data_IF_613601858933
#
_entry.id   IF_613601858933
#
_cell.length_a   1.000
_cell.length_b   1.000
_cell.length_c   1.000
_cell.angle_alpha   90.00
_cell.angle_beta   90.00
_cell.angle_gamma   90.00
#
_symmetry.space_group_name_H-M   'P 1'
#
loop_
_entity.id
_entity.type
_entity.pdbx_description
1 polymer ?
#
# COMPACT_ATOMS: atom_id res chain seq x y z
N UNK A 1 13.53 3.73 0.05
CA UNK A 1 14.10 2.24 0.18
C UNK A 1 13.10 1.39 -1.20
N UNK A 2 12.96 0.42 -1.79
CA UNK A 2 12.41 0.59 -2.94
C UNK A 2 10.97 -0.15 -3.32
N UNK A 3 10.45 -0.46 -1.90
CA UNK A 3 8.96 -0.43 -1.67
C UNK A 3 8.26 0.72 -0.86
N UNK A 4 7.43 1.06 -1.07
CA UNK A 4 6.91 2.12 -0.56
C UNK A 4 5.42 2.04 -0.20
N UNK A 5 4.77 1.63 0.79
CA UNK A 5 3.18 1.67 1.33
C UNK A 5 2.78 3.38 1.36
N UNK A 6 2.39 3.31 0.92
CA UNK A 6 1.28 4.68 0.28
C UNK A 6 -0.21 4.21 0.63
N UNK A 7 0.02 5.57 2.02
CA UNK A 7 -1.73 5.62 2.74
C UNK A 7 -2.55 6.73 2.44
N UNK A 8 -3.78 6.50 2.73
CA UNK A 8 -4.98 7.98 2.79
C UNK A 8 -5.82 7.41 3.19
N UNK A 9 -6.21 8.28 4.22
CA UNK A 9 -7.84 8.18 4.56
C UNK A 9 -8.67 8.31 3.34
N UNK A 10 -9.85 7.31 3.02
CA UNK A 10 -10.93 7.48 2.44
C UNK A 10 -11.70 8.71 1.98
N UNK A 11 -12.02 9.65 3.14
CA UNK A 11 -12.32 11.09 3.03
C UNK A 11 -11.17 12.04 2.84
N UNK A 12 -10.17 12.02 2.80
CA UNK A 12 -8.94 12.51 2.14
C UNK A 12 -9.04 12.81 0.81
N UNK A 13 -8.32 13.97 0.28
CA UNK A 13 -8.17 13.90 -1.22
C UNK A 13 -7.47 13.21 -1.77
N UNK A 14 -7.27 12.77 -3.11
CA UNK A 14 -6.00 12.03 -3.53
C UNK A 14 -4.86 12.49 -3.74
N UNK A 15 -4.59 13.61 -3.25
CA UNK A 15 -3.16 14.39 -3.51
C UNK A 15 -3.04 14.36 -1.49
N UNK A 16 -3.73 13.64 -0.69
CA UNK A 16 -3.04 13.09 0.85
C UNK A 16 -2.65 12.01 0.43
N UNK A 17 -2.15 11.17 -0.47
CA UNK A 17 -1.30 9.98 -0.34
C UNK A 17 0.03 10.46 0.61
N UNK A 18 0.13 9.50 1.33
CA UNK A 18 1.53 9.35 2.11
C UNK A 18 2.18 8.07 2.81
N UNK A 19 3.56 8.08 2.31
CA UNK A 19 4.39 6.93 2.84
C UNK A 19 3.69 6.78 4.26
N UNK A 20 3.93 5.50 4.54
CA UNK A 20 3.81 4.98 6.01
C UNK A 20 4.71 4.44 6.09
N UNK A 21 4.84 3.37 5.31
CA UNK A 21 6.30 2.37 5.49
C UNK A 21 7.09 2.17 4.46
N UNK A 22 8.23 2.34 4.18
CA UNK A 22 9.32 1.82 3.55
C UNK A 22 10.03 0.25 3.33
N UNK A 23 10.47 -0.72 2.28
CA UNK A 23 10.96 -1.85 2.67
C UNK A 23 11.90 -1.81 1.35
N UNK A 24 12.97 -3.07 1.50
CA UNK A 24 13.19 -3.47 -0.01
C UNK A 24 12.60 -4.57 -0.17
N UNK A 25 11.97 -5.41 0.66
CA UNK A 25 11.47 -6.80 0.84
C UNK A 25 9.85 -6.49 0.59
N UNK A 26 9.51 -6.75 -0.62
CA UNK A 26 8.46 -6.63 -1.13
C UNK A 26 7.03 -7.47 -0.30
N UNK A 27 7.29 -8.78 0.25
CA UNK A 27 6.50 -9.50 1.50
C UNK A 27 6.31 -8.73 1.99
N UNK A 28 7.21 -7.87 2.92
CA UNK A 28 6.61 -7.48 3.78
C UNK A 28 6.02 -5.63 3.95
N UNK A 29 6.39 -5.56 2.35
CA UNK A 29 5.69 -4.18 1.51
C UNK A 29 4.28 -4.79 1.92
N UNK A 30 3.77 -5.78 1.49
CA UNK A 30 2.71 -6.35 1.00
C UNK A 30 2.21 -6.91 2.27
N UNK A 31 2.76 -7.50 3.13
CA UNK A 31 1.74 -7.61 4.58
C UNK A 31 1.68 -6.41 5.38
N UNK A 32 2.77 -5.79 5.46
CA UNK A 32 2.03 -4.19 6.21
C UNK A 32 0.92 -3.64 5.61
N UNK A 33 0.83 -3.30 3.83
CA UNK A 33 -0.20 -2.54 3.38
C UNK A 33 -1.93 -3.49 3.31
N UNK A 34 -1.26 -4.52 3.44
CA UNK A 34 -2.67 -5.38 3.79
C UNK A 34 -3.07 -5.45 5.06
N UNK A 35 -2.48 -5.42 6.36
CA UNK A 35 -2.72 -4.78 7.83
C UNK A 35 -3.32 -3.77 8.00
N UNK A 36 -2.86 -2.42 7.19
CA UNK A 36 -3.57 -1.47 6.95
C UNK A 36 -4.52 -1.29 5.93
N UNK A 37 -5.12 -1.64 5.08
CA UNK A 37 -5.90 -1.95 4.52
C UNK A 37 -6.99 -2.59 5.00
N UNK A 38 -7.26 -3.26 6.03
CA UNK A 38 -8.16 -3.87 7.02
C UNK A 38 -9.50 -3.14 7.88
N UNK A 39 -8.49 -1.79 8.26
CA UNK A 39 -9.09 0.01 8.10
C UNK A 39 -10.01 -0.47 7.01
N UNK A 40 -11.26 -0.06 6.73
CA UNK A 40 -12.04 0.06 5.49
C UNK A 40 -12.12 1.70 5.35
N UNK A 41 -11.81 2.05 6.11
CA UNK A 41 -11.33 4.18 5.73
C UNK A 41 -9.81 4.69 5.47
N UNK A 42 -9.11 3.15 5.09
CA UNK A 42 -7.76 3.49 4.52
C UNK A 42 -7.52 3.01 2.89
N UNK A 43 -7.08 4.21 2.03
CA UNK A 43 -6.99 3.48 0.75
C UNK A 43 -5.59 3.58 0.72
N UNK A 44 -4.96 2.12 0.38
CA UNK A 44 -3.55 1.71 0.32
C UNK A 44 -3.09 1.09 -1.02
N UNK A 45 -1.59 1.09 -1.03
CA UNK A 45 -0.97 0.51 -1.84
C UNK A 45 0.09 0.61 -2.06
N UNK A 46 1.25 -0.58 -2.60
CA UNK A 46 2.57 -0.55 -2.62
C UNK A 46 3.07 0.29 -4.11
N UNK A 47 3.96 1.25 -3.67
CA UNK A 47 5.08 1.71 -5.16
C UNK A 47 6.05 1.35 -4.99
N UNK A 48 6.36 0.90 -6.52
CA UNK A 48 8.06 0.24 -7.10
C UNK A 48 8.87 0.80 -6.75
N UNK A 49 9.76 1.78 -6.42
CA UNK A 49 10.00 2.95 -6.60
C UNK A 49 11.40 2.87 -7.68
N UNK A 50 11.77 1.12 -7.49
CA UNK A 50 12.71 1.28 -8.69
C UNK A 50 12.31 0.91 -10.00
N UNK A 51 10.86 0.34 -10.47
CA UNK A 51 10.16 0.66 -11.74
C UNK A 51 9.10 1.22 -12.09
N UNK A 52 8.90 2.22 -11.22
CA UNK A 52 8.00 3.72 -10.71
C UNK A 52 6.44 2.96 -11.19
N UNK A 53 6.21 1.43 -10.64
CA UNK A 53 4.61 0.46 -10.64
C UNK A 53 3.95 0.80 -9.53
N UNK A 54 2.93 0.73 -9.78
CA UNK A 54 2.35 0.48 -8.29
C UNK A 54 1.83 -1.41 -8.09
N UNK A 55 1.90 -1.53 -7.40
CA UNK A 55 1.62 -3.20 -7.00
C UNK A 55 0.61 -3.25 -6.06
N UNK A 56 -0.63 -3.51 -7.08
CA UNK A 56 -1.93 -3.56 -6.88
C UNK A 56 -2.17 -5.39 -6.27
N UNK A 57 -1.27 -6.23 -6.21
CA UNK A 57 -1.36 -7.71 -6.29
C UNK A 57 -1.74 -7.57 -4.96
N UNK A 58 -3.11 -7.57 -4.39
CA UNK A 58 -3.36 -7.79 -3.15
C UNK A 58 -4.53 -9.24 -3.40
N UNK A 59 -4.51 -9.55 -4.20
CA UNK A 59 -6.10 -10.87 -4.94
C UNK A 59 -5.18 -12.05 -4.11
N UNK A 60 -5.46 -11.75 -2.34
CA UNK A 60 -5.66 -12.92 -1.47
C UNK A 60 -7.28 -13.13 -2.17
N UNK A 61 -7.99 -14.29 -3.00
CA UNK A 61 -9.53 -14.90 -3.08
C UNK A 61 -10.11 -14.64 -1.72
N UNK A 62 -9.06 -14.60 -0.55
CA UNK A 62 -9.81 -15.29 0.65
C UNK A 62 -11.00 -13.84 1.31
N UNK A 63 -10.81 -12.59 0.12
CA UNK A 63 -11.69 -11.65 0.97
C UNK A 63 -12.57 -10.77 0.07
N UNK A 64 -13.28 -11.59 -0.82
CA UNK A 64 -14.00 -11.36 -1.61
C UNK A 64 -15.51 -11.13 -1.12
#
# INVERSE_FOLDING_TARGET
MRFHVVWRKSHEPESAYRDFFETNDIFEAKDFAMRLAFDETNCVYVHDAQRDEIVRDFDAEIYR
#
